data_IF_096529414907
#
_entry.id   IF_096529414907
#
_cell.length_a   1.000
_cell.length_b   1.000
_cell.length_c   1.000
_cell.angle_alpha   90.00
_cell.angle_beta   90.00
_cell.angle_gamma   90.00
#
_symmetry.space_group_name_H-M   'P 1'
#
loop_
_entity.id
_entity.type
_entity.pdbx_description
1 polymer ?
#
# COMPACT_ATOMS: atom_id res chain seq x y z
N UNK A 1 8.52 -20.45 9.59
CA UNK A 1 8.01 -20.39 8.09
C UNK A 1 8.98 -21.44 7.83
N UNK A 2 8.85 -22.86 7.80
CA UNK A 2 9.50 -24.34 7.53
C UNK A 2 11.16 -23.55 8.56
N UNK A 3 11.12 -23.45 9.51
CA UNK A 3 12.19 -23.24 10.26
C UNK A 3 12.95 -22.03 10.08
N UNK A 4 12.37 -21.32 9.24
CA UNK A 4 13.14 -20.14 8.87
C UNK A 4 12.40 -19.03 9.03
N UNK A 5 13.48 -17.99 9.73
CA UNK A 5 12.63 -16.54 9.55
C UNK A 5 11.92 -16.07 8.28
N UNK A 6 10.65 -15.25 8.68
CA UNK A 6 9.52 -14.21 8.16
C UNK A 6 10.17 -13.20 7.85
N UNK A 7 9.86 -12.30 6.37
CA UNK A 7 9.52 -10.98 6.09
C UNK A 7 8.69 -11.05 7.13
N UNK A 8 8.99 -10.24 8.02
CA UNK A 8 7.29 -9.30 9.25
C UNK A 8 7.08 -8.30 8.48
N UNK A 9 6.53 -8.10 7.54
CA UNK A 9 6.37 -6.87 6.89
C UNK A 9 4.92 -6.58 7.61
N UNK A 10 4.81 -5.04 8.12
CA UNK A 10 3.56 -4.66 8.09
C UNK A 10 3.66 -3.35 7.71
N UNK A 11 2.22 -2.52 8.02
CA UNK A 11 1.45 -1.20 8.03
C UNK A 11 0.68 -0.52 8.72
N UNK A 12 0.72 0.74 8.55
CA UNK A 12 -0.46 1.22 9.48
C UNK A 12 -1.57 0.84 9.59
N UNK A 13 -2.41 1.06 8.58
CA UNK A 13 -3.99 0.90 7.91
C UNK A 13 -4.03 0.24 6.44
N UNK A 14 -4.79 -1.37 6.24
CA UNK A 14 -4.84 -1.66 5.12
C UNK A 14 -6.23 -1.06 4.64
N UNK A 15 -6.84 -0.17 5.08
CA UNK A 15 -8.26 0.23 4.24
C UNK A 15 -9.33 -1.02 4.56
N UNK A 16 -9.14 -2.15 5.06
CA UNK A 16 -10.26 -2.73 5.26
C UNK A 16 -9.87 -4.55 4.62
N UNK A 17 -8.72 -4.61 3.53
CA UNK A 17 -8.08 -5.71 3.19
C UNK A 17 -6.56 -5.51 3.11
N UNK A 18 -5.42 -6.62 3.21
CA UNK A 18 -4.37 -6.47 2.97
C UNK A 18 -4.00 -7.13 1.76
N UNK A 19 -3.33 -7.13 0.99
CA UNK A 19 -2.48 -7.30 -0.31
C UNK A 19 -1.56 -8.24 -0.24
N UNK A 20 -0.98 -8.80 -1.39
CA UNK A 20 0.40 -9.45 -1.79
C UNK A 20 1.58 -8.55 -1.73
N UNK A 21 2.56 -9.56 -1.42
CA UNK A 21 3.69 -8.62 -1.57
C UNK A 21 4.45 -8.15 -3.23
N UNK A 22 3.84 -8.40 -4.00
CA UNK A 22 3.77 -8.31 -5.48
C UNK A 22 3.36 -7.52 -5.86
N UNK A 23 1.61 -6.62 -5.17
CA UNK A 23 0.97 -6.17 -5.55
C UNK A 23 1.56 -4.77 -4.35
N UNK A 24 1.45 -5.06 -3.52
CA UNK A 24 1.61 -4.08 -2.31
C UNK A 24 3.08 -2.79 -2.18
N UNK A 25 4.04 -3.91 -2.86
CA UNK A 25 5.57 -3.76 -2.45
C UNK A 25 5.98 -3.57 -3.87
N UNK A 26 5.57 -4.02 -5.12
CA UNK A 26 5.89 -4.21 -6.00
C UNK A 26 7.15 -5.53 -5.84
N UNK A 27 6.97 -6.41 -5.24
CA UNK A 27 7.92 -7.24 -4.82
C UNK A 27 8.56 -8.27 -5.78
N UNK A 28 10.25 -8.06 -6.15
CA UNK A 28 10.49 -8.75 -7.60
C UNK A 28 10.70 -10.39 -7.31
N UNK A 29 10.88 -10.59 -6.50
CA UNK A 29 10.65 -12.34 -5.97
C UNK A 29 9.48 -12.59 -6.14
N UNK A 30 9.75 -13.95 -6.18
CA UNK A 30 8.15 -15.30 -5.40
C UNK A 30 7.75 -14.75 -4.47
N UNK A 31 6.50 -14.58 -4.59
CA UNK A 31 5.48 -14.25 -3.49
C UNK A 31 6.05 -15.44 -2.54
N UNK A 32 6.19 -14.87 -1.30
CA UNK A 32 6.46 -15.40 -0.28
C UNK A 32 5.00 -16.58 0.57
N UNK A 33 5.34 -17.83 0.46
CA UNK A 33 3.97 -18.51 0.75
C UNK A 33 3.78 -18.20 2.15
N UNK A 34 4.25 -17.54 2.87
CA UNK A 34 3.54 -17.06 4.29
C UNK A 34 2.57 -15.99 4.22
N UNK A 35 2.29 -15.45 3.00
CA UNK A 35 1.66 -13.94 2.96
C UNK A 35 0.60 -14.63 2.33
N UNK A 36 -0.49 -13.59 2.51
CA UNK A 36 -2.11 -13.99 2.11
C UNK A 36 -2.65 -12.60 1.99
N UNK A 37 -3.72 -12.14 1.43
CA UNK A 37 -4.53 -11.57 1.58
C UNK A 37 -5.76 -11.82 2.80
N UNK A 38 -5.62 -10.82 3.35
CA UNK A 38 -6.99 -11.06 4.92
C UNK A 38 -8.02 -9.63 5.19
N UNK A 39 -9.13 -9.95 4.74
CA UNK A 39 -10.01 -8.84 5.55
C UNK A 39 -9.70 -8.65 6.70
N UNK A 40 -9.82 -7.22 7.08
CA UNK A 40 -8.96 -6.43 8.31
C UNK A 40 -10.73 -5.63 8.90
N UNK A 41 -11.84 -6.56 9.64
CA UNK A 41 -12.89 -6.30 10.00
C UNK A 41 -12.58 -5.28 11.57
N UNK A 42 -11.53 -5.87 12.31
CA UNK A 42 -11.08 -5.28 13.87
C UNK A 42 -10.53 -3.78 13.65
N UNK A 43 -9.91 -3.63 12.26
CA UNK A 43 -9.26 -1.99 11.75
C UNK A 43 -10.28 -1.42 11.80
N UNK A 44 -11.35 -1.73 11.01
CA UNK A 44 -12.54 -1.10 10.62
C UNK A 44 -13.95 -0.68 12.21
N UNK A 45 -13.24 -0.85 12.63
CA UNK A 45 -14.43 -1.00 14.13
C UNK A 45 -13.44 0.14 14.87
N UNK A 46 -12.31 0.36 15.02
CA UNK A 46 -11.35 0.73 15.88
C UNK A 46 -10.79 2.14 15.19
N UNK A 47 -10.10 2.03 13.96
CA UNK A 47 -9.61 3.17 13.57
C UNK A 47 -10.73 4.01 13.52
N UNK A 48 -10.19 5.36 13.68
CA UNK A 48 -10.89 7.14 13.45
C UNK A 48 -10.65 7.10 11.99
N UNK A 49 -11.58 7.93 11.57
CA UNK A 49 -11.91 8.09 10.60
C UNK A 49 -11.13 9.19 9.50
N UNK A 50 -10.71 10.08 10.19
CA UNK A 50 -9.43 11.25 9.79
C UNK A 50 -7.78 9.97 9.50
N UNK A 51 -8.20 8.94 10.00
CA UNK A 51 -6.65 8.07 9.92
C UNK A 51 -6.82 6.84 9.09
N UNK A 52 -8.10 6.44 8.76
CA UNK A 52 -8.30 5.63 7.64
C UNK A 52 -8.65 6.64 6.16
N UNK A 53 -9.33 7.25 5.77
CA UNK A 53 -9.29 8.41 5.14
C UNK A 53 -8.12 9.09 4.45
N UNK A 54 -7.77 9.18 3.45
CA UNK A 54 -6.85 10.30 2.31
C UNK A 54 -7.26 10.92 1.75
N UNK A 55 -6.81 12.12 1.60
CA UNK A 55 -7.02 13.40 0.36
C UNK A 55 -5.51 13.55 0.20
N UNK A 56 -5.18 13.77 -1.30
CA UNK A 56 -3.99 14.46 -1.69
C UNK A 56 -3.99 15.04 -3.18
N UNK A 57 -3.80 16.44 -3.71
CA UNK A 57 -3.47 16.84 -4.58
C UNK A 57 -2.45 17.22 -5.02
N UNK A 58 -1.63 17.35 -6.34
CA UNK A 58 -0.58 17.19 -6.92
C UNK A 58 -1.31 17.92 -8.15
N UNK A 59 -0.35 19.32 -8.40
CA UNK A 59 0.05 19.83 -9.59
C UNK A 59 0.75 18.67 -10.61
N UNK A 60 0.45 18.52 -12.03
CA UNK A 60 1.09 18.11 -13.15
C UNK A 60 3.03 18.29 -12.90
N UNK A 61 2.79 19.44 -12.45
CA UNK A 61 4.66 19.86 -12.68
C UNK A 61 5.62 19.08 -10.83
N UNK A 62 4.30 19.39 -10.40
CA UNK A 62 5.16 19.19 -8.53
C UNK A 62 5.13 17.21 -9.09
N UNK A 63 4.10 16.20 -10.14
CA UNK A 63 3.91 14.92 -9.73
C UNK A 63 5.43 14.86 -10.83
N UNK A 64 5.71 15.17 -11.73
CA UNK A 64 6.93 15.50 -12.47
C UNK A 64 8.13 15.93 -12.35
N UNK A 65 8.26 17.00 -10.86
CA UNK A 65 9.80 17.24 -10.32
C UNK A 65 9.98 15.97 -9.01
N UNK A 66 9.02 15.18 -8.10
CA UNK A 66 9.00 14.56 -7.26
C UNK A 66 9.25 12.82 -8.09
N UNK A 67 8.71 12.50 -9.68
CA UNK A 67 9.23 11.39 -10.14
C UNK A 67 10.28 11.48 -10.84
N UNK A 68 11.22 12.63 -11.12
CA UNK A 68 12.46 12.97 -11.84
C UNK A 68 12.99 13.05 -9.98
N UNK A 69 13.03 13.16 -9.13
CA UNK A 69 13.84 13.50 -8.43
C UNK A 69 14.04 11.82 -7.84
N UNK A 70 12.89 10.60 -7.56
CA UNK A 70 13.60 9.68 -8.04
C UNK A 70 14.15 8.81 -9.01
N UNK A 71 14.77 9.32 -10.11
CA UNK A 71 15.46 8.81 -10.95
C UNK A 71 14.68 8.75 -12.20
N UNK A 72 13.17 8.91 -12.79
CA UNK A 72 12.72 8.96 -13.65
C UNK A 72 12.92 10.10 -14.80
N UNK A 73 12.28 9.61 -15.73
CA UNK A 73 13.11 10.68 -16.99
C UNK A 73 11.43 11.44 -17.45
N UNK A 74 10.87 12.13 -16.32
CA UNK A 74 9.42 12.67 -16.83
C UNK A 74 9.46 13.88 -17.84
N UNK A 75 8.75 14.27 -18.71
CA UNK A 75 8.86 15.41 -19.31
C UNK A 75 7.55 16.12 -18.91
N UNK A 76 6.88 17.48 -19.47
CA UNK A 76 5.79 17.84 -19.42
C UNK A 76 4.50 16.52 -19.55
N UNK A 77 4.23 16.56 -18.54
CA UNK A 77 2.70 15.66 -17.97
C UNK A 77 1.61 15.90 -19.05
N UNK A 78 0.73 15.07 -19.89
CA UNK A 78 -0.22 15.42 -20.34
C UNK A 78 -1.32 14.62 -19.22
N UNK A 79 -1.15 13.60 -18.61
CA UNK A 79 -2.06 12.84 -18.21
C UNK A 79 -1.51 11.86 -17.36
N UNK A 80 -2.10 11.39 -15.98
CA UNK A 80 -1.56 10.66 -15.26
C UNK A 80 -3.05 9.55 -14.83
N UNK A 81 -2.95 8.09 -14.97
CA UNK A 81 -3.73 7.37 -14.88
C UNK A 81 -3.35 6.08 -14.48
N UNK A 82 -4.29 4.91 -13.38
CA UNK A 82 -3.96 3.96 -12.86
C UNK A 82 -4.80 2.98 -13.70
N UNK A 83 -3.56 2.25 -14.47
CA UNK A 83 -4.01 1.53 -15.41
C UNK A 83 -4.22 -0.13 -15.06
N UNK A 84 -3.87 -0.25 -13.88
CA UNK A 84 -3.96 -1.65 -13.14
C UNK A 84 -4.40 -1.49 -11.63
N UNK A 85 -4.92 -2.15 -11.37
CA UNK A 85 -5.64 -2.33 -9.64
C UNK A 85 -5.40 -3.58 -9.58
N UNK A 86 -4.91 -4.50 -8.58
CA UNK A 86 -4.97 -5.79 -7.42
C UNK A 86 -6.45 -6.02 -7.45
N UNK A 87 -6.73 -7.55 -7.03
CA UNK A 87 -8.16 -7.56 -6.30
C UNK A 87 -8.79 -7.10 -5.50
N UNK A 88 -8.02 -6.26 -4.36
CA UNK A 88 -8.05 -5.52 -3.34
C UNK A 88 -8.35 -4.02 -3.58
N UNK A 89 -8.45 -3.76 -4.55
CA UNK A 89 -8.51 -2.18 -5.64
C UNK A 89 -7.05 -1.40 -5.61
N UNK A 90 -6.04 -2.12 -4.59
CA UNK A 90 -4.52 -1.18 -4.85
C UNK A 90 -4.29 -1.08 -5.90
N UNK A 91 -4.09 0.42 -6.23
CA UNK A 91 -3.62 0.24 -8.22
C UNK A 91 -2.06 0.02 -8.03
N UNK A 92 -1.52 -1.11 -8.63
CA UNK A 92 -0.53 -2.53 -9.04
C UNK A 92 0.36 -1.35 -10.32
N UNK A 93 -0.27 -0.65 -11.03
CA UNK A 93 0.80 -0.45 -12.29
C UNK A 93 -0.28 1.37 -12.72
N UNK A 94 0.67 1.89 -12.32
CA UNK A 94 0.12 3.85 -12.49
C UNK A 94 1.08 3.88 -14.34
N UNK A 95 0.30 5.12 -15.33
CA UNK A 95 1.04 5.44 -16.46
C UNK A 95 1.11 6.88 -16.44
N UNK A 96 2.66 7.44 -16.76
CA UNK A 96 2.22 8.90 -17.08
C UNK A 96 2.72 9.19 -18.56
N UNK A 97 1.57 9.61 -19.10
CA UNK A 97 1.87 10.53 -20.52
C UNK A 97 2.42 11.69 -20.75
N UNK A 98 3.66 11.91 -20.63
CA UNK A 98 4.24 12.96 -20.72
C UNK A 98 4.87 13.53 -22.75
N UNK A 99 5.52 14.58 -22.57
CA UNK A 99 6.39 14.68 -23.75
C UNK A 99 6.95 14.01 -24.46
N UNK A 100 7.90 13.53 -23.41
CA UNK A 100 8.85 12.02 -23.61
C UNK A 100 8.30 10.78 -24.02
N UNK A 101 7.09 10.58 -24.39
CA UNK A 101 6.02 9.48 -24.33
C UNK A 101 5.68 8.72 -23.05
N UNK A 102 5.35 8.05 -22.69
CA UNK A 102 4.53 7.08 -21.82
C UNK A 102 5.30 6.35 -21.29
N UNK A 103 5.64 6.50 -19.57
CA UNK A 103 6.36 5.68 -18.62
C UNK A 103 5.18 4.76 -17.75
N UNK A 104 5.48 3.65 -17.72
CA UNK A 104 4.30 2.58 -16.55
C UNK A 104 5.33 2.34 -15.61
N UNK A 105 5.16 2.78 -14.55
CA UNK A 105 5.67 2.51 -13.05
C UNK A 105 4.30 1.41 -12.21
N UNK A 106 4.98 0.70 -11.01
CA UNK A 106 4.29 0.08 -10.16
C UNK A 106 3.95 1.46 -8.62
N UNK A 107 2.40 0.58 -8.59
CA UNK A 107 1.90 1.82 -7.93
C UNK A 107 2.54 1.87 -6.26
N UNK A 108 3.78 1.13 -6.00
CA UNK A 108 4.31 1.26 -5.01
C UNK A 108 5.63 2.49 -5.59
N UNK A 109 6.15 2.47 -6.14
CA UNK A 109 7.36 3.35 -6.63
C UNK A 109 6.37 4.59 -6.97
N UNK A 110 5.51 4.81 -7.20
CA UNK A 110 4.14 6.40 -7.44
C UNK A 110 4.14 6.61 -6.41
N UNK A 111 3.88 6.17 -5.41
CA UNK A 111 3.04 6.36 -3.65
C UNK A 111 4.46 6.89 -3.03
N UNK A 112 5.65 6.13 -3.67
CA UNK A 112 7.00 6.18 -2.79
C UNK A 112 7.43 7.69 -3.25
N UNK A 113 7.67 8.13 -4.70
CA UNK A 113 7.84 9.24 -4.88
C UNK A 113 7.28 10.43 -4.28
N UNK A 114 5.68 10.20 -5.05
CA UNK A 114 4.96 11.24 -4.14
C UNK A 114 4.64 11.63 -2.83
N UNK A 115 5.16 11.06 -1.76
CA UNK A 115 5.54 10.98 -0.47
C UNK A 115 4.47 10.36 0.38
N UNK A 116 5.20 9.24 1.05
CA UNK A 116 4.07 7.89 1.21
C UNK A 116 3.55 8.86 2.87
N UNK A 117 3.48 10.13 2.85
CA UNK A 117 2.90 10.48 4.07
C UNK A 117 1.07 11.47 3.95
N UNK A 118 1.11 11.70 2.36
CA UNK A 118 0.60 12.64 1.47
C UNK A 118 -0.16 11.51 0.53
N UNK A 119 0.31 10.59 -0.27
CA UNK A 119 -0.15 9.60 -1.31
C UNK A 119 -0.06 8.39 -0.38
N UNK A 120 -1.32 8.25 1.04
CA UNK A 120 -1.07 7.25 2.50
C UNK A 120 -0.84 5.97 1.91
N UNK A 121 -1.80 5.31 0.74
CA UNK A 121 -1.63 4.24 0.35
C UNK A 121 -1.85 4.28 -1.55
N UNK A 122 -1.73 2.92 -1.47
CA UNK A 122 -2.18 2.42 -3.46
C UNK A 122 -3.55 2.38 -3.22
N UNK A 123 -4.52 2.07 -1.95
CA UNK A 123 -5.89 1.58 -2.45
C UNK A 123 -6.68 3.20 -2.56
N UNK A 124 -6.77 3.46 -3.68
CA UNK A 124 -7.27 4.55 -4.56
C UNK A 124 -8.88 4.65 -4.77
N UNK A 125 -9.51 5.15 -4.19
CA UNK A 125 -10.87 5.40 -3.78
C UNK A 125 -11.66 6.10 -4.80
N UNK A 126 -11.03 7.29 -5.42
CA UNK A 126 -11.11 8.48 -6.08
C UNK A 126 -9.83 8.90 -6.96
N UNK A 127 -9.77 9.22 -7.84
CA UNK A 127 -8.86 9.67 -8.67
C UNK A 127 -9.46 10.53 -9.98
N UNK A 128 -9.20 11.37 -9.88
CA UNK A 128 -9.12 12.82 -11.10
C UNK A 128 -7.89 13.87 -11.55
N UNK A 129 -7.37 13.03 -12.69
CA UNK A 129 -6.93 13.67 -13.40
C UNK A 129 -7.19 14.80 -14.63
N UNK A 130 -6.70 16.04 -14.27
CA UNK A 130 -7.07 17.13 -15.58
C UNK A 130 -5.64 17.74 -15.50
N UNK A 131 -6.11 18.93 -16.11
CA UNK A 131 -5.16 19.96 -16.77
C UNK A 131 -4.44 20.44 -15.79
N UNK A 132 -4.97 20.71 -14.60
CA UNK A 132 -4.70 21.25 -13.29
C UNK A 132 -3.80 20.74 -12.74
N UNK A 133 -3.61 19.14 -12.53
CA UNK A 133 -3.20 18.49 -11.62
C UNK A 133 -3.90 16.85 -11.38
N UNK A 134 -3.56 16.30 -10.30
CA UNK A 134 -4.01 15.16 -9.97
C UNK A 134 -4.55 15.55 -8.70
N UNK A 135 -5.66 14.59 -8.40
CA UNK A 135 -6.81 14.78 -7.08
C UNK A 135 -7.03 13.51 -7.06
N UNK A 136 -6.50 12.40 -5.47
CA UNK A 136 -7.02 11.38 -4.89
C UNK A 136 -7.61 11.33 -3.89
N UNK A 137 -8.22 10.49 -3.45
CA UNK A 137 -8.78 10.11 -2.57
C UNK A 137 -8.15 8.45 -2.04
N UNK A 138 -8.24 8.69 -0.87
CA UNK A 138 -8.27 6.71 -0.63
C UNK A 138 -8.58 6.25 0.59
N UNK A 139 -7.83 5.16 1.01
CA UNK A 139 -7.81 4.24 2.40
C UNK A 139 -6.63 3.54 3.16
N UNK A 140 -6.46 3.79 4.10
CA UNK A 140 -5.38 2.92 4.52
C UNK A 140 -4.39 4.46 4.41
N UNK A 141 -3.03 3.22 5.46
CA UNK A 141 -2.02 4.22 5.02
C UNK A 141 -0.61 2.58 4.95
N UNK A 142 -0.18 2.35 4.32
CA UNK A 142 1.33 2.04 4.19
C UNK A 142 0.68 0.90 2.66
N UNK A 143 1.39 -0.25 2.49
CA UNK A 143 1.74 -0.54 1.23
C UNK A 143 1.01 -1.74 1.82
N UNK A 144 0.22 -2.11 2.73
CA UNK A 144 -1.02 -2.85 2.85
C UNK A 144 -0.85 -4.67 2.75
N UNK A 145 0.61 -4.87 2.91
CA UNK A 145 1.25 -6.19 2.96
C UNK A 145 1.12 -6.46 4.55
N UNK A 146 0.92 -8.19 4.98
CA UNK A 146 1.78 -8.41 5.76
C UNK A 146 0.73 -7.88 7.16
N UNK A 147 0.89 -7.86 8.36
CA UNK A 147 -0.30 -7.38 9.42
C UNK A 147 -0.12 -5.48 9.30
N UNK A 148 -1.51 -5.99 9.66
CA UNK A 148 -1.94 -4.32 10.01
C UNK A 148 -2.15 -3.65 11.15
N UNK A 149 -1.50 -2.63 11.63
CA UNK A 149 -0.75 -2.31 13.15
C UNK A 149 -2.56 -1.86 13.66
N UNK A 150 -3.08 -1.30 12.78
CA UNK A 150 -4.34 -0.79 13.42
C UNK A 150 -5.32 -2.20 13.36
N UNK A 151 -5.25 -2.64 12.79
CA UNK A 151 -5.62 -4.29 12.47
C UNK A 151 -5.35 -5.23 13.95
N UNK A 152 -4.15 -5.34 14.20
CA UNK A 152 -3.52 -5.57 15.79
C UNK A 152 -4.08 -5.43 16.73
N UNK A 153 -4.11 -4.04 16.67
CA UNK A 153 -4.91 -3.46 17.86
C UNK A 153 -6.26 -3.50 17.83
N UNK A 154 -6.86 -3.58 17.00
CA UNK A 154 -8.64 -3.64 17.10
C UNK A 154 -8.89 -5.26 17.54
N UNK A 155 -7.69 -5.94 17.08
CA UNK A 155 -7.80 -7.72 17.57
C UNK A 155 -7.46 -7.68 19.13
N UNK A 156 -6.15 -6.74 19.24
CA UNK A 156 -5.81 -7.08 20.83
C UNK A 156 -7.10 -6.60 21.70
N UNK A 157 -7.77 -5.23 21.24
CA UNK A 157 -8.96 -4.49 22.54
C UNK A 157 -10.60 -5.86 22.31
N UNK A 158 -10.18 -6.96 21.45
CA UNK A 158 -11.31 -7.77 20.95
C UNK A 158 -10.69 -9.43 21.78
N UNK A 159 -9.46 -9.41 22.60
CA UNK A 159 -8.79 -10.45 23.65
C UNK A 159 -8.08 -11.15 22.88
N UNK A 160 -7.48 -11.13 21.45
CA UNK A 160 -7.04 -11.92 20.91
C UNK A 160 -5.15 -12.01 21.24
N UNK A 161 -4.85 -12.61 21.02
CA UNK A 161 -3.37 -12.68 21.62
C UNK A 161 -2.32 -12.45 21.01
N UNK A 162 -1.42 -12.17 20.70
CA UNK A 162 0.15 -11.80 20.22
C UNK A 162 0.17 -12.65 19.20
N UNK A 163 0.32 -14.50 19.12
CA UNK A 163 -0.09 -15.57 18.48
C UNK A 163 -1.03 -15.52 17.43
N UNK A 164 -2.24 -15.03 18.04
CA UNK A 164 -3.45 -15.09 17.51
C UNK A 164 -3.46 -14.19 15.96
N UNK A 165 -2.87 -13.05 16.37
CA UNK A 165 -2.55 -11.89 15.38
C UNK A 165 -1.62 -12.07 14.36
N UNK A 166 -0.50 -12.64 15.08
CA UNK A 166 0.92 -12.83 13.75
C UNK A 166 -0.28 -14.06 12.91
N UNK A 167 -0.72 -14.96 13.50
CA UNK A 167 -0.90 -16.25 12.22
C UNK A 167 -2.13 -15.55 11.80
N UNK A 168 -2.76 -14.52 12.10
CA UNK A 168 -4.12 -14.43 11.22
C UNK A 168 -3.49 -13.60 10.01
N UNK A 169 -2.45 -12.49 10.08
CA UNK A 169 -1.87 -12.03 9.24
C UNK A 169 -1.06 -12.65 8.18
N UNK A 170 -0.27 -13.78 8.84
CA UNK A 170 0.77 -14.71 8.21
C UNK A 170 0.27 -16.24 8.59
N UNK A 171 -0.17 -16.61 7.11
CA UNK A 171 -0.22 -18.28 7.04
C UNK A 171 1.01 -18.86 7.29
N UNK A 172 0.51 -20.26 7.79
CA UNK A 172 1.89 -21.32 7.98
C UNK A 172 2.98 -20.74 8.60
N UNK A 173 2.93 -19.71 9.96
CA UNK A 173 4.16 -18.99 10.72
C UNK A 173 3.82 -19.60 11.76
N UNK A 174 4.89 -19.54 12.81
CA UNK A 174 4.95 -20.36 14.14
C UNK A 174 5.37 -18.99 14.53
N UNK A 175 4.99 -18.59 16.08
CA UNK A 175 5.52 -17.67 16.86
C UNK A 175 6.60 -18.70 17.82
N UNK A 176 7.89 -18.34 18.09
CA UNK A 176 8.90 -19.54 18.35
C UNK A 176 9.93 -18.80 19.22
N UNK A 177 9.72 -18.81 20.81
CA UNK A 177 11.37 -18.60 21.75
C UNK A 177 11.95 -18.55 21.36
N UNK A 178 12.91 -18.06 21.18
CA UNK A 178 14.61 -18.07 20.60
C UNK A 178 15.62 -18.53 22.05
N UNK A 179 15.04 -17.76 22.92
CA UNK A 179 16.25 -17.68 24.28
C UNK A 179 14.88 -17.52 25.68
N UNK A 180 15.74 -17.78 26.54
CA UNK A 180 14.86 -17.15 27.84
C UNK A 180 15.45 -16.40 28.82
#
# INVERSE_FOLDING_TARGET
>A
HSGRYVKGWFHASSGGETTLAKDGLAYEGAEPAYTKRVEVPAELRHIPDDKLHWSATYSLAEVRNLLNAQGFSIGAISRVSIVQKDPTGRATKVRIEHTGGRTDMSGAAFRNALGPDRMRSTLITGFESTSAGVQMTGRGFGHGVGMSQWGAYGMAQEGRSPEEIVTYFFKNVEVQKLWD
#
